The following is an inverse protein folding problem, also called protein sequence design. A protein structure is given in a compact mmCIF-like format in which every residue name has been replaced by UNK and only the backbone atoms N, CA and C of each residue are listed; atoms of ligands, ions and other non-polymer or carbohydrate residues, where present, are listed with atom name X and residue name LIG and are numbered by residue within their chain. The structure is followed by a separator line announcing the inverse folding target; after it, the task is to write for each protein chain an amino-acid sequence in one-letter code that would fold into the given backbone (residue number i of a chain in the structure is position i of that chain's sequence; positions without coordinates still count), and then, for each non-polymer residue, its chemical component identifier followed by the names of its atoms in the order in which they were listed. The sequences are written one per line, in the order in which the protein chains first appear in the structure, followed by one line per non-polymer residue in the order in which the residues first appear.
data_IF_543649932368
#
_entry.id   IF_543649932368
#
_cell.length_a   1.000
_cell.length_b   1.000
_cell.length_c   1.000
_cell.angle_alpha   90.00
_cell.angle_beta   90.00
_cell.angle_gamma   90.00
#
_symmetry.space_group_name_H-M   'P 1'
#
loop_
_entity.id
_entity.type
_entity.pdbx_description
1 polymer ?
#
# COMPACT_ATOMS: atom_id res chain seq x y z
N UNK A 1 -3.07 -1.36 13.50
CA UNK A 1 -2.13 -0.76 13.29
C UNK A 1 -1.49 0.69 14.36
N UNK A 2 -2.62 1.31 14.60
CA UNK A 2 -2.38 2.77 15.36
C UNK A 2 -1.88 2.31 16.72
N UNK A 3 -1.57 1.03 17.65
CA UNK A 3 -1.10 0.47 18.46
C UNK A 3 0.45 0.75 18.20
N UNK A 4 1.04 0.28 16.75
CA UNK A 4 2.44 1.03 16.63
C UNK A 4 2.79 2.58 16.66
N UNK A 5 1.73 3.25 16.59
CA UNK A 5 2.16 4.50 16.47
C UNK A 5 2.19 5.24 17.63
N UNK A 6 3.50 5.69 17.90
CA UNK A 6 3.37 6.34 19.30
C UNK A 6 3.35 7.59 19.35
N UNK A 7 2.71 8.41 20.35
CA UNK A 7 3.04 9.66 20.45
C UNK A 7 4.14 10.75 20.35
N UNK A 8 4.24 11.61 19.43
CA UNK A 8 5.35 12.26 18.73
C UNK A 8 6.14 11.09 17.88
N UNK A 9 5.85 10.36 17.84
CA UNK A 9 6.33 10.11 16.33
C UNK A 9 6.18 11.04 15.20
N UNK A 10 7.78 10.94 14.31
CA UNK A 10 7.62 11.61 12.56
C UNK A 10 7.27 10.57 12.01
N UNK A 11 6.24 10.78 11.10
CA UNK A 11 5.69 9.73 10.42
C UNK A 11 5.76 10.14 8.59
N UNK A 12 6.45 9.41 8.14
CA UNK A 12 6.51 8.79 6.37
C UNK A 12 5.20 8.23 6.03
N UNK A 13 4.42 8.69 5.51
CA UNK A 13 3.27 7.66 5.25
C UNK A 13 3.30 8.00 3.27
N UNK A 14 3.66 6.76 3.20
CA UNK A 14 3.91 6.23 1.58
C UNK A 14 2.25 6.54 0.99
N UNK A 15 2.32 6.94 -0.09
CA UNK A 15 1.00 6.44 -1.13
C UNK A 15 -0.33 6.84 0.44
N UNK A 16 -0.54 7.96 0.70
CA UNK A 16 -1.43 7.95 1.46
C UNK A 16 -2.62 8.16 0.71
N UNK A 17 -3.06 8.29 -0.46
CA UNK A 17 -4.04 8.71 -1.16
C UNK A 17 -4.44 10.09 -1.21
N UNK A 18 -6.39 9.74 -0.28
CA UNK A 18 -6.75 11.00 0.49
C UNK A 18 -6.69 11.24 1.29
N UNK A 19 -5.51 10.97 1.86
CA UNK A 19 -5.33 10.94 3.91
C UNK A 19 -6.35 10.07 4.99
N UNK A 20 -6.76 9.64 3.88
CA UNK A 20 -8.27 8.74 4.96
C UNK A 20 -7.65 8.21 6.28
N UNK A 21 -6.28 7.64 6.06
CA UNK A 21 -5.57 6.88 7.22
C UNK A 21 -4.73 7.80 8.03
N UNK A 22 -4.63 9.17 7.62
CA UNK A 22 -3.64 10.31 8.67
C UNK A 22 -5.05 10.62 9.76
N UNK A 23 -6.22 10.36 9.77
CA UNK A 23 -7.33 11.17 10.56
C UNK A 23 -7.05 10.32 11.96
N UNK A 24 -6.62 9.16 12.22
CA UNK A 24 -5.60 8.35 13.20
C UNK A 24 -4.93 8.50 13.80
N UNK A 25 -3.93 9.34 13.18
CA UNK A 25 -2.61 9.41 14.11
C UNK A 25 -2.09 10.74 13.93
N UNK A 26 -3.04 11.99 13.18
CA UNK A 26 -2.63 13.57 13.03
C UNK A 26 -2.46 14.13 14.66
N UNK A 27 -3.32 13.56 15.24
CA UNK A 27 -3.82 14.31 16.82
C UNK A 27 -2.12 13.69 17.78
N UNK A 28 -1.81 12.92 17.01
CA UNK A 28 -0.57 12.00 17.81
C UNK A 28 0.60 12.04 17.82
N UNK A 29 1.02 12.39 16.15
CA UNK A 29 2.05 12.48 15.73
C UNK A 29 3.31 13.47 15.81
N UNK A 30 4.05 14.00 16.23
CA UNK A 30 4.38 15.60 15.86
C UNK A 30 4.68 15.86 14.70
N UNK A 31 5.14 15.11 14.12
CA UNK A 31 5.20 15.68 12.34
C UNK A 31 4.45 14.45 10.89
N UNK A 32 4.06 15.05 9.94
CA UNK A 32 3.40 14.16 9.00
C UNK A 32 3.93 14.11 7.70
N UNK A 33 4.74 13.43 7.15
CA UNK A 33 4.70 13.90 5.48
C UNK A 33 4.19 12.71 4.86
N UNK A 34 3.21 13.33 3.87
CA UNK A 34 2.15 12.05 3.55
C UNK A 34 3.10 12.37 1.86
N UNK A 35 2.81 11.26 0.93
CA UNK A 35 2.98 11.29 -0.46
C UNK A 35 2.04 10.56 -0.87
N UNK A 36 2.11 10.51 -2.26
CA UNK A 36 1.00 10.31 -3.57
C UNK A 36 2.08 10.72 -4.52
N UNK A 37 2.02 9.49 -5.76
CA UNK A 37 1.85 9.96 -6.88
C UNK A 37 1.32 10.84 -8.33
N UNK A 38 -0.24 11.12 -7.46
CA UNK A 38 -0.96 12.29 -8.40
C UNK A 38 -1.05 13.38 -7.65
N UNK A 39 -0.41 14.69 -7.99
CA UNK A 39 -0.95 15.84 -7.54
C UNK A 39 -1.74 16.25 -7.04
N UNK A 40 -2.79 15.53 -7.51
CA UNK A 40 -4.48 16.11 -7.28
C UNK A 40 -4.85 15.42 -6.07
N UNK A 41 -4.00 14.48 -5.83
CA UNK A 41 -4.10 14.01 -3.96
C UNK A 41 -3.54 14.58 -3.08
N UNK A 42 -2.26 14.74 -3.45
CA UNK A 42 -1.44 15.72 -2.69
C UNK A 42 -2.31 16.94 -2.18
N UNK A 43 -2.38 18.24 -3.31
CA UNK A 43 -3.20 19.14 -3.18
C UNK A 43 -4.35 18.85 -2.32
N UNK A 44 -5.31 17.68 -2.67
CA UNK A 44 -6.83 17.75 -1.66
C UNK A 44 -6.02 16.98 0.05
N UNK A 45 -5.20 16.35 0.20
CA UNK A 45 -4.81 16.37 1.63
C UNK A 45 -3.95 17.46 2.45
N UNK A 46 -3.17 18.49 1.37
CA UNK A 46 -2.84 19.54 1.87
C UNK A 46 -4.24 20.48 2.25
N UNK A 47 -5.37 21.17 1.72
CA UNK A 47 -6.33 21.26 2.09
C UNK A 47 -6.96 20.57 2.94
N UNK A 48 -7.58 19.86 3.21
CA UNK A 48 -8.23 18.51 3.63
C UNK A 48 -7.34 18.87 5.01
N UNK A 49 -6.08 19.21 5.19
CA UNK A 49 -5.28 18.77 6.38
C UNK A 49 -4.38 20.70 7.12
N UNK A 50 -5.22 21.29 6.79
CA UNK A 50 -4.47 22.77 6.52
C UNK A 50 -4.48 23.20 7.62
N UNK A 51 -5.23 23.26 9.33
CA UNK A 51 -5.52 23.14 9.93
C UNK A 51 -4.59 22.57 10.98
N UNK A 52 -3.87 21.67 10.41
CA UNK A 52 -2.50 20.79 11.57
C UNK A 52 -1.39 21.54 10.91
N UNK A 53 -0.54 21.99 11.74
CA UNK A 53 0.54 22.96 11.25
C UNK A 53 1.49 21.84 11.23
N UNK A 54 1.43 20.10 12.26
CA UNK A 54 2.53 19.04 11.94
C UNK A 54 1.86 18.04 10.66
N UNK A 55 1.35 18.68 9.79
CA UNK A 55 0.88 18.08 8.60
C UNK A 55 1.45 18.30 7.33
N UNK A 56 2.10 17.67 6.55
CA UNK A 56 2.65 18.55 4.96
C UNK A 56 2.30 17.23 4.08
N UNK A 57 2.06 17.05 2.58
CA UNK A 57 1.62 16.05 1.79
C UNK A 57 2.79 16.62 0.47
N UNK A 58 3.33 15.66 0.29
CA UNK A 58 4.46 16.11 -1.16
C UNK A 58 3.99 15.00 -2.24
N UNK A 59 4.33 15.74 -3.42
CA UNK A 59 4.28 14.56 -4.29
C UNK A 59 5.76 13.96 -4.45
N UNK A 60 5.48 12.58 -4.58
CA UNK A 60 6.53 11.86 -5.12
C UNK A 60 6.34 10.43 -4.59
N UNK A 61 7.03 9.65 -5.85
CA UNK A 61 7.33 8.45 -6.45
C UNK A 61 8.60 7.58 -5.96
N UNK A 62 8.31 6.74 -4.89
CA UNK A 62 8.74 5.88 -4.10
C UNK A 62 10.40 4.50 -5.31
N UNK A 63 9.43 4.85 -6.40
CA UNK A 63 10.33 3.59 -7.11
C UNK A 63 10.88 4.94 -8.12
N UNK A 64 10.87 6.23 -8.11
CA UNK A 64 11.70 7.41 -9.30
C UNK A 64 12.57 7.96 -8.02
N UNK A 65 12.38 8.30 -7.40
CA UNK A 65 12.19 9.74 -6.12
C UNK A 65 13.45 9.26 -5.36
N UNK A 66 14.69 9.41 -5.41
CA UNK A 66 15.56 9.45 -4.21
C UNK A 66 14.74 10.07 -2.87
N UNK A 67 15.54 9.28 -2.35
CA UNK A 67 15.14 9.46 -0.45
C UNK A 67 15.47 10.70 -0.12
N UNK A 68 16.53 11.07 -0.53
CA UNK A 68 17.35 12.70 -0.11
C UNK A 68 17.32 12.96 1.33
N UNK A 69 16.73 13.95 1.23
CA UNK A 69 16.74 14.78 2.63
C UNK A 69 15.83 14.42 3.48
N UNK A 70 14.99 13.31 3.10
CA UNK A 70 13.99 12.29 4.28
C UNK A 70 14.62 11.36 4.98
N UNK A 71 16.02 10.67 4.67
CA UNK A 71 16.93 9.63 5.08
C UNK A 71 17.41 9.97 6.14
N UNK A 72 17.07 8.96 7.55
CA UNK A 72 16.90 8.87 8.74
C UNK A 72 16.33 9.41 9.22
N UNK A 73 14.97 10.06 9.08
CA UNK A 73 14.17 11.18 10.14
C UNK A 73 13.24 10.58 10.58
N UNK A 74 12.70 9.44 9.91
CA UNK A 74 11.84 8.90 10.61
C UNK A 74 11.32 7.80 11.95
N UNK A 75 10.61 7.95 12.66
CA UNK A 75 10.22 6.80 13.48
C UNK A 75 9.24 5.87 13.55
N UNK A 76 8.41 6.18 12.41
CA UNK A 76 7.94 5.44 11.72
C UNK A 76 6.98 5.70 10.31
N UNK A 77 7.53 4.56 9.48
CA UNK A 77 7.14 4.89 8.20
C UNK A 77 5.63 3.91 7.97
N UNK A 78 4.68 4.35 6.78
CA UNK A 78 3.40 3.34 6.82
C UNK A 78 3.20 3.25 5.08
N UNK A 79 2.82 2.23 4.87
CA UNK A 79 2.67 2.00 3.39
C UNK A 79 1.81 0.91 3.73
N UNK A 80 0.64 1.38 3.10
CA UNK A 80 -1.47 1.12 3.24
C UNK A 80 -1.79 0.70 1.67
N UNK A 81 -1.64 -0.62 1.39
CA UNK A 81 -1.96 -0.97 0.02
C UNK A 81 -1.57 0.06 -1.37
N UNK A 82 -0.24 0.20 -1.14
CA UNK A 82 0.66 0.69 -2.30
C UNK A 82 1.75 -0.85 -2.95
N UNK A 83 1.77 -1.60 -1.76
CA UNK A 83 3.75 -1.92 -2.14
C UNK A 83 2.90 -3.45 -3.68
N UNK A 84 1.45 -3.49 -3.09
CA UNK A 84 1.01 -4.71 -4.20
C UNK A 84 0.89 -4.02 -5.48
N UNK A 85 1.06 -2.85 -5.80
CA UNK A 85 1.06 -1.82 -7.48
C UNK A 85 2.54 -1.37 -7.66
N UNK A 86 3.74 -1.91 -6.31
CA UNK A 86 5.09 -1.88 -7.21
C UNK A 86 5.47 -3.58 -7.77
N UNK A 87 6.43 -2.85 -9.06
CA UNK A 87 6.95 -4.39 -9.74
C UNK A 87 7.94 -4.81 -8.77
N UNK A 88 8.64 -4.14 -8.19
CA UNK A 88 10.27 -4.34 -7.34
C UNK A 88 9.71 -3.57 -5.68
N UNK A 89 8.80 -4.73 -5.01
CA UNK A 89 8.73 -5.03 -4.17
C UNK A 89 9.88 -4.34 -3.16
N UNK A 90 11.20 -5.15 -3.63
CA UNK A 90 11.86 -5.38 -2.18
C UNK A 90 13.06 -3.79 -2.75
N UNK A 91 13.05 -3.15 -3.38
CA UNK A 91 13.74 -2.16 -3.51
C UNK A 91 12.47 -0.81 -2.93
N UNK A 92 11.09 -0.92 -3.09
CA UNK A 92 10.95 -0.30 -1.98
C UNK A 92 10.79 0.04 -0.73
N UNK A 93 11.08 -1.78 0.06
CA UNK A 93 11.23 -1.93 0.89
C UNK A 93 12.55 -1.23 1.27
N UNK A 94 13.88 -1.22 0.77
CA UNK A 94 14.79 -0.72 1.11
C UNK A 94 14.62 0.63 1.39
N UNK A 95 14.16 1.71 0.18
CA UNK A 95 13.63 2.99 0.26
C UNK A 95 12.98 3.49 1.43
N UNK A 96 12.03 2.91 1.91
CA UNK A 96 11.20 2.87 3.33
C UNK A 96 11.82 2.56 4.31
N UNK A 97 13.05 1.51 4.29
CA UNK A 97 13.74 1.40 5.33
C UNK A 97 14.95 2.28 5.70
N UNK A 98 15.56 3.08 4.32
CA UNK A 98 16.18 4.04 4.59
C UNK A 98 15.70 5.44 4.91
N UNK A 99 14.52 5.93 4.81
CA UNK A 99 13.59 7.22 5.84
C UNK A 99 13.97 6.62 7.19
N UNK A 100 13.45 4.89 7.94
CA UNK A 100 13.82 5.08 9.01
C UNK A 100 14.88 5.65 9.86
N UNK A 101 14.62 6.00 11.25
CA UNK A 101 15.75 6.41 12.23
C UNK A 101 16.27 4.71 12.45
N UNK A 102 17.52 4.37 12.96
CA UNK A 102 17.74 3.61 13.70
C UNK A 102 16.85 2.98 14.93
N UNK A 103 16.07 2.21 15.13
CA UNK A 103 14.91 1.45 15.54
C UNK A 103 13.70 1.74 15.56
N UNK A 104 13.43 2.83 13.95
CA UNK A 104 12.26 2.88 13.30
C UNK A 104 11.51 1.56 13.11
N UNK A 105 10.17 2.01 13.18
CA UNK A 105 9.39 0.78 12.41
C UNK A 105 8.45 1.45 11.29
N UNK A 106 8.48 -0.36 10.41
CA UNK A 106 7.43 -0.01 9.39
C UNK A 106 6.14 -0.80 9.29
N UNK A 107 5.40 -0.47 8.95
CA UNK A 107 3.94 -0.55 8.97
C UNK A 107 3.80 -0.88 7.70
N UNK A 108 3.15 -2.24 7.46
CA UNK A 108 2.91 -2.32 5.99
C UNK A 108 1.11 -3.15 6.34
N UNK A 109 0.23 -3.04 5.01
CA UNK A 109 -0.77 -3.61 4.96
C UNK A 109 -0.78 -3.51 3.73
N UNK A 110 -1.34 -4.60 3.02
CA UNK A 110 -1.38 -5.48 1.98
C UNK A 110 -2.45 -5.99 1.49
N UNK A 111 -2.99 -6.23 0.13
CA UNK A 111 -3.70 -7.59 -0.01
C UNK A 111 -2.92 -9.34 0.50
N UNK A 112 -3.87 -9.59 1.03
CA UNK A 112 -3.58 -10.70 1.45
C UNK A 112 -3.66 -12.23 0.94
N UNK A 113 -3.65 -13.27 0.58
CA UNK A 113 -3.95 -14.84 0.26
C UNK A 113 -3.54 -14.51 -1.17
N UNK A 114 -2.36 -14.96 -1.98
CA UNK A 114 -1.91 -14.76 -2.95
C UNK A 114 -3.05 -15.67 -4.09
N UNK A 115 -3.85 -16.67 -3.31
CA UNK A 115 -4.33 -17.91 -4.23
C UNK A 115 -5.75 -16.74 -4.76
N UNK A 116 -6.21 -15.68 -4.10
CA UNK A 116 -7.56 -15.29 -4.51
C UNK A 116 -7.12 -14.35 -5.34
N UNK A 117 -6.00 -14.05 -5.87
CA UNK A 117 -5.41 -13.08 -6.92
C UNK A 117 -6.36 -13.39 -8.13
N UNK A 118 -7.29 -12.09 -8.41
CA UNK A 118 -8.13 -12.16 -9.67
C UNK A 118 -8.12 -10.87 -10.85
N UNK A 119 -9.12 -11.27 -11.73
CA UNK A 119 -9.01 -9.90 -12.44
C UNK A 119 -9.57 -8.62 -11.62
N UNK A 120 -10.10 -8.38 -10.71
CA UNK A 120 -10.37 -7.36 -9.73
C UNK A 120 -8.89 -7.47 -9.36
N UNK A 121 -7.94 -7.68 -9.27
CA UNK A 121 -6.75 -7.56 -8.85
C UNK A 121 -6.07 -6.96 -9.84
N UNK A 122 -5.83 -7.29 -11.04
CA UNK A 122 -5.02 -6.84 -12.33
C UNK A 122 -6.11 -5.11 -12.53
N UNK A 123 -7.70 -5.22 -12.64
CA UNK A 123 -8.13 -4.01 -12.91
C UNK A 123 -7.71 -2.90 -12.15
N UNK A 124 -7.55 -2.95 -10.78
CA UNK A 124 -6.98 -1.94 -10.21
C UNK A 124 -5.22 -1.56 -10.27
N UNK A 125 -4.89 -2.39 -10.92
CA UNK A 125 -3.29 -2.65 -11.21
C UNK A 125 -2.33 -3.52 -10.21
N UNK A 126 -2.80 -4.19 -9.35
CA UNK A 126 -1.96 -4.98 -8.42
C UNK A 126 -1.11 -5.71 -9.50
N UNK A 127 0.03 -5.90 -9.19
CA UNK A 127 1.22 -7.10 -9.60
C UNK A 127 1.06 -8.38 -8.87
N UNK A 128 0.44 -8.40 -7.37
CA UNK A 128 0.30 -9.74 -6.46
C UNK A 128 -0.41 -9.20 -5.51
N UNK A 129 -0.79 -10.14 -4.35
CA UNK A 129 -1.03 -9.94 -3.10
C UNK A 129 0.17 -11.00 -2.55
N UNK A 130 -0.06 -10.94 -1.18
CA UNK A 130 1.00 -11.29 -0.21
C UNK A 130 0.36 -12.43 0.50
N UNK A 131 0.92 -13.78 0.75
CA UNK A 131 1.04 -14.58 1.83
C UNK A 131 2.17 -14.10 2.75
N UNK A 132 1.89 -15.38 3.83
CA UNK A 132 2.82 -14.56 5.41
C UNK A 132 4.32 -14.65 4.97
N UNK A 133 4.58 -15.85 4.23
CA UNK A 133 6.16 -15.81 3.74
C UNK A 133 6.90 -15.06 2.68
N UNK A 134 6.33 -14.20 2.16
CA UNK A 134 6.27 -13.40 1.22
C UNK A 134 7.08 -12.24 2.15
N UNK A 135 6.22 -11.97 2.94
CA UNK A 135 6.27 -10.98 4.15
C UNK A 135 7.72 -10.67 4.66
N UNK A 136 7.77 -12.30 5.29
CA UNK A 136 8.66 -12.39 6.17
C UNK A 136 10.21 -12.55 4.92
N UNK A 137 9.67 -13.29 3.85
CA UNK A 137 11.37 -13.03 2.74
C UNK A 137 11.69 -12.00 2.26
N UNK A 138 11.13 -10.64 2.68
CA UNK A 138 10.90 -9.27 2.07
C UNK A 138 11.91 -8.67 3.29
N UNK A 139 11.32 -8.77 4.82
CA UNK A 139 11.63 -8.45 5.66
C UNK A 139 13.27 -9.09 6.00
N UNK A 140 13.51 -10.23 5.65
CA UNK A 140 14.81 -11.35 5.76
C UNK A 140 16.01 -10.31 5.28
N UNK A 141 15.55 -10.60 3.75
CA UNK A 141 16.27 -10.11 2.75
C UNK A 141 16.59 -8.71 2.67
N UNK A 142 15.59 -7.85 3.69
CA UNK A 142 16.05 -6.31 3.88
C UNK A 142 16.79 -6.19 5.58
N UNK A 143 17.17 -7.05 5.88
CA UNK A 143 17.20 -7.23 7.60
C UNK A 143 16.38 -6.06 8.31
N UNK A 144 15.32 -6.51 8.54
CA UNK A 144 14.46 -6.27 9.15
C UNK A 144 13.57 -7.12 10.23
N UNK A 145 13.48 -7.03 11.08
CA UNK A 145 13.05 -8.03 12.14
C UNK A 145 11.71 -7.86 12.32
N UNK A 146 10.41 -8.66 11.93
CA UNK A 146 9.13 -8.92 12.03
C UNK A 146 8.45 -8.71 13.60
N UNK A 147 8.12 -8.16 13.73
CA UNK A 147 7.10 -7.77 15.38
C UNK A 147 6.21 -8.29 15.54
N UNK A 148 5.45 -8.25 14.57
CA UNK A 148 3.59 -8.79 13.88
C UNK A 148 3.63 -9.04 12.54
N UNK A 149 2.83 -10.52 12.70
CA UNK A 149 2.66 -10.59 10.80
C UNK A 149 1.15 -11.39 11.14
N UNK A 150 0.06 -10.66 10.83
CA UNK A 150 -1.44 -11.35 11.08
C UNK A 150 -2.18 -11.30 9.78
N UNK A 151 -3.00 -11.79 9.46
CA UNK A 151 -3.84 -11.48 8.83
C UNK A 151 -5.04 -10.37 9.27
N UNK A 152 -5.70 -9.82 8.69
CA UNK A 152 -6.84 -8.57 9.09
C UNK A 152 -7.87 -8.94 7.96
N UNK A 153 -9.05 -8.60 8.52
CA UNK A 153 -10.49 -8.46 8.11
C UNK A 153 -10.70 -9.65 7.14
N UNK A 154 -10.46 -11.27 7.83
CA UNK A 154 -10.63 -12.17 7.18
C UNK A 154 -12.14 -12.49 6.75
N UNK A 155 -13.22 -11.83 7.54
CA UNK A 155 -14.52 -12.02 6.49
C UNK A 155 -14.97 -11.33 5.28
N UNK A 156 -13.57 -10.10 5.03
CA UNK A 156 -13.99 -9.66 3.52
C UNK A 156 -13.67 -10.91 2.28
N UNK A 157 -12.99 -11.76 2.95
CA UNK A 157 -12.46 -12.86 1.87
C UNK A 157 -13.44 -13.66 1.01
N UNK A 158 -14.33 -13.58 1.61
CA UNK A 158 -16.16 -14.58 1.09
C UNK A 158 -16.24 -13.96 0.27
N UNK A 159 -17.07 -12.26 0.14
CA UNK A 159 -17.80 -11.69 -1.43
C UNK A 159 -16.59 -11.72 -2.10
N UNK A 160 -15.34 -11.03 -2.03
CA UNK A 160 -14.11 -11.17 -2.72
C UNK A 160 -14.18 -12.27 -3.52
N UNK A 161 -14.16 -13.59 -2.93
CA UNK A 161 -14.32 -14.26 -3.77
C UNK A 161 -15.09 -14.70 -5.00
N UNK A 162 -15.98 -14.67 -4.42
CA UNK A 162 -17.40 -14.96 -4.92
C UNK A 162 -17.49 -13.85 -6.32
N UNK A 163 -17.51 -12.78 -6.03
CA UNK A 163 -17.38 -11.69 -6.88
C UNK A 163 -16.17 -12.25 -8.33
N UNK A 164 -15.00 -12.65 -7.89
CA UNK A 164 -14.09 -12.40 -8.72
C UNK A 164 -14.35 -14.06 -9.43
N UNK A 165 -15.00 -14.99 -9.24
CA UNK A 165 -15.53 -15.68 -9.74
C UNK A 165 -16.82 -15.70 -11.32
N UNK A 166 -17.60 -14.75 -10.60
CA UNK A 166 -18.66 -14.34 -11.23
C UNK A 166 -18.49 -13.50 -12.44
N UNK A 167 -17.10 -12.83 -12.01
CA UNK A 167 -16.72 -12.07 -13.52
C UNK A 167 -15.50 -13.01 -14.40
N UNK A 168 -15.09 -13.97 -14.06
CA UNK A 168 -13.90 -14.42 -14.85
C UNK A 168 -15.16 -15.86 -16.08
N UNK A 169 -16.47 -15.85 -15.23
CA UNK A 169 -17.35 -16.80 -16.52
C UNK A 169 -18.52 -15.63 -17.11
N UNK A 170 -18.06 -14.15 -17.25
CA UNK A 170 -18.77 -13.42 -17.62
C UNK A 170 -17.36 -13.18 -18.99
N UNK A 171 -16.36 -13.41 -18.73
CA UNK A 171 -15.71 -13.17 -19.70
C UNK A 171 -15.08 -14.36 -20.78
N UNK A 172 -15.40 -15.97 -20.66
CA UNK A 172 -15.52 -16.84 -20.97
C UNK A 172 -16.64 -17.61 -21.74
N UNK A 173 -17.86 -16.57 -21.07
CA UNK A 173 -19.16 -16.87 -22.31
C UNK A 173 -19.14 -15.89 -23.60
N UNK A 174 -18.18 -14.42 -23.01
CA UNK A 174 -18.36 -13.97 -23.94
C UNK A 174 -17.58 -14.08 -25.02
N UNK A 175 -16.03 -14.86 -25.00
CA UNK A 175 -15.52 -15.06 -25.57
C UNK A 175 -15.88 -16.19 -26.30
N UNK A 176 -16.55 -17.54 -26.03
CA UNK A 176 -17.31 -18.25 -27.18
C UNK A 176 -18.12 -17.96 -27.29
N UNK A 177 -19.36 -16.72 -27.32
CA UNK A 177 -20.22 -16.36 -28.08
C UNK A 177 -19.64 -15.59 -29.62
N UNK A 178 -18.25 -14.76 -29.01
CA UNK A 178 -17.51 -14.07 -30.30
C UNK A 178 -16.60 -15.24 -31.32
N UNK A 179 -16.32 -16.61 -30.95
CA UNK A 179 -15.87 -17.36 -31.77
C UNK A 179 -17.13 -18.23 -32.69
N UNK A 180 -17.86 -18.35 -31.80
CA UNK A 180 -19.14 -19.11 -32.85
C UNK A 180 -19.51 -18.19 -33.45
N UNK A 181 -19.75 -16.81 -33.99
CA UNK A 181 -20.17 -15.98 -34.94
C UNK A 181 -19.22 -16.00 -35.98
N UNK A 182 -18.16 -16.25 -35.40
CA UNK A 182 -16.58 -16.55 -36.83
C UNK A 182 -16.92 -17.69 -37.06
N UNK A 183 -17.33 -19.09 -37.06
CA UNK A 183 -16.99 -20.01 -37.69
C UNK A 183 -18.72 -20.16 -39.01
N UNK A 184 -19.48 -19.19 -39.28
CA UNK A 184 -20.95 -19.33 -39.75
C UNK A 184 -21.00 -18.29 -40.82
N UNK A 185 -19.37 -17.83 -41.77
CA UNK A 185 -19.29 -16.90 -42.76
C UNK A 185 -18.06 -17.69 -44.07
#
# INVERSE_FOLDING_TARGET
YQEYINDGDRIFDVGAGMGRMVKFYINRAAQITATDIFQRQVDYMNERFRRYANFNAVLWDIMKDEVGDYKGKYDTVICINVLEHLKDDNLAIQKMKELLKPGGKLIIMVPALQKLYCSLDENVGHYRRYDKGDLQRLARDNHLTIKKNIYFNQLGILPYWWKGKRKAKTKESFSSSLNENNSKI
#
